data_IF_413565095605
#
_entry.id   IF_413565095605
#
_cell.length_a   1.000
_cell.length_b   1.000
_cell.length_c   1.000
_cell.angle_alpha   90.00
_cell.angle_beta   90.00
_cell.angle_gamma   90.00
#
_symmetry.space_group_name_H-M   'P 1'
#
loop_
_entity.id
_entity.type
_entity.pdbx_description
1 polymer ?
#
# COMPACT_ATOMS: atom_id res chain seq x y z
N UNK A 1 1.12 -12.22 -15.56
CA UNK A 1 2.29 -11.20 -15.41
C UNK A 1 2.90 -11.42 -13.97
N UNK A 2 4.05 -11.02 -13.46
CA UNK A 2 4.38 -10.71 -12.31
C UNK A 2 4.33 -9.34 -11.73
N UNK A 3 4.38 -8.76 -10.47
CA UNK A 3 4.16 -7.22 -10.13
C UNK A 3 5.49 -6.36 -10.15
N UNK A 4 6.48 -7.44 -10.92
CA UNK A 4 7.89 -6.18 -10.96
C UNK A 4 8.13 -5.97 -12.61
N UNK A 5 6.90 -6.63 -13.58
CA UNK A 5 7.49 -6.64 -14.86
C UNK A 5 6.02 -6.30 -15.08
N UNK A 6 5.46 -5.20 -15.07
CA UNK A 6 4.59 -4.93 -15.71
C UNK A 6 4.06 -4.61 -17.00
N UNK A 7 3.46 -4.57 -17.88
CA UNK A 7 3.09 -4.09 -19.11
C UNK A 7 3.65 -2.98 -19.55
N UNK A 8 3.86 -2.64 -20.74
CA UNK A 8 4.36 -1.30 -21.25
C UNK A 8 3.22 -0.30 -20.72
N UNK A 9 3.66 1.16 -20.61
CA UNK A 9 2.36 2.38 -20.55
C UNK A 9 1.60 1.98 -19.41
N UNK A 10 0.25 3.03 -19.52
CA UNK A 10 -0.57 3.25 -18.49
C UNK A 10 -1.78 1.75 -18.04
N UNK A 11 -1.56 0.63 -18.79
CA UNK A 11 -2.69 -0.37 -18.43
C UNK A 11 -2.66 -1.01 -17.48
N UNK A 12 -3.66 -1.44 -16.83
CA UNK A 12 -3.55 -2.16 -15.46
C UNK A 12 -2.46 -3.01 -15.71
N UNK A 13 -1.71 -3.42 -13.99
CA UNK A 13 -0.53 -4.28 -14.34
C UNK A 13 -1.59 -5.50 -13.56
N UNK A 14 -2.18 -6.65 -14.26
CA UNK A 14 -2.48 -8.12 -13.62
C UNK A 14 -1.52 -8.87 -13.03
N UNK A 15 -1.73 -9.01 -12.16
CA UNK A 15 -1.09 -10.34 -10.94
C UNK A 15 -1.26 -11.50 -10.73
N UNK A 16 -1.46 -12.05 -11.99
CA UNK A 16 -1.90 -13.47 -11.89
C UNK A 16 -1.06 -14.35 -11.01
N UNK A 17 0.12 -14.72 -10.78
CA UNK A 17 0.91 -15.09 -9.85
C UNK A 17 2.36 -14.82 -9.46
N UNK A 18 2.24 -13.66 -8.39
CA UNK A 18 3.60 -13.78 -7.65
C UNK A 18 4.17 -14.20 -6.63
N UNK A 19 5.29 -15.07 -6.52
CA UNK A 19 5.24 -15.82 -5.23
C UNK A 19 6.25 -14.41 -4.00
N UNK A 20 7.04 -13.50 -4.47
CA UNK A 20 7.42 -12.38 -3.86
C UNK A 20 8.83 -12.70 -4.33
N UNK A 21 9.87 -11.61 -3.36
CA UNK A 21 11.30 -11.19 -4.05
C UNK A 21 11.69 -10.68 -2.74
N UNK A 22 12.75 -9.46 -3.15
CA UNK A 22 13.18 -9.12 -2.26
C UNK A 22 12.50 -7.16 -1.99
N UNK A 23 11.99 -7.10 -0.62
CA UNK A 23 10.92 -6.24 -0.76
C UNK A 23 11.49 -4.63 -1.33
N UNK A 24 12.91 -4.39 -0.98
CA UNK A 24 13.18 -3.02 -1.56
C UNK A 24 12.45 -3.02 -3.02
N UNK A 25 12.86 -4.35 -3.69
CA UNK A 25 12.68 -3.80 -5.26
C UNK A 25 11.06 -3.77 -5.23
N UNK A 26 10.38 -4.27 -4.57
CA UNK A 26 9.00 -4.49 -4.65
C UNK A 26 8.58 -3.00 -4.28
N UNK A 27 9.30 -2.50 -2.92
CA UNK A 27 8.60 -0.88 -2.62
C UNK A 27 8.47 -0.10 -3.33
N UNK A 28 10.08 -0.11 -3.90
CA UNK A 28 10.40 0.90 -5.27
C UNK A 28 9.09 0.54 -6.46
N UNK A 29 8.77 -0.49 -6.52
CA UNK A 29 7.60 -0.42 -7.73
C UNK A 29 6.56 -0.18 -7.62
N UNK A 30 6.26 -0.09 -5.97
CA UNK A 30 5.00 0.13 -5.35
C UNK A 30 4.73 1.55 -5.01
N UNK A 31 5.90 2.18 -5.06
CA UNK A 31 6.18 3.51 -5.46
C UNK A 31 5.95 3.94 -6.49
N UNK A 32 6.67 3.76 -7.70
CA UNK A 32 6.14 3.83 -9.04
C UNK A 32 5.09 4.08 -9.41
N UNK A 33 3.81 2.18 -8.90
CA UNK A 33 2.49 2.24 -9.29
C UNK A 33 1.68 3.64 -8.35
N UNK A 34 2.12 4.17 -7.12
CA UNK A 34 1.40 4.77 -6.47
C UNK A 34 1.31 5.97 -7.13
N UNK A 35 3.03 6.70 -7.35
CA UNK A 35 3.32 8.06 -7.99
C UNK A 35 2.52 8.00 -9.68
N UNK A 36 2.34 7.00 -10.57
CA UNK A 36 1.94 7.29 -12.00
C UNK A 36 0.01 7.10 -11.77
N UNK A 37 -0.15 6.48 -10.68
CA UNK A 37 -1.55 6.23 -10.20
C UNK A 37 -1.93 4.61 -10.93
N UNK A 38 -1.01 4.20 -11.14
CA UNK A 38 -1.54 3.13 -11.80
C UNK A 38 -2.06 2.09 -11.52
N UNK A 39 -3.32 1.35 -11.86
CA UNK A 39 -3.51 0.12 -11.29
C UNK A 39 -3.62 -1.16 -11.36
N UNK A 40 -3.80 -1.70 -9.89
CA UNK A 40 -3.07 -3.14 -9.83
C UNK A 40 -4.04 -4.22 -9.71
N UNK A 41 -4.28 -5.10 -10.35
CA UNK A 41 -4.98 -6.22 -10.12
C UNK A 41 -4.62 -7.39 -9.87
N UNK A 42 -5.27 -8.23 -8.76
CA UNK A 42 -4.22 -9.17 -7.93
C UNK A 42 -4.90 -10.44 -8.03
N UNK A 43 -4.88 -11.37 -8.51
CA UNK A 43 -5.09 -12.77 -8.44
C UNK A 43 -4.45 -13.91 -7.38
N UNK A 44 -2.85 -14.14 -7.52
CA UNK A 44 -2.22 -14.38 -6.33
C UNK A 44 -1.20 -14.24 -6.37
N UNK A 45 -0.66 -13.73 -4.71
CA UNK A 45 0.61 -12.75 -4.84
C UNK A 45 0.62 -12.93 -3.31
N UNK A 46 2.40 -13.28 -2.55
CA UNK A 46 2.77 -13.89 -1.69
C UNK A 46 3.90 -12.95 -1.37
N UNK A 47 4.08 -12.68 0.22
CA UNK A 47 5.14 -12.39 0.77
C UNK A 47 5.26 -10.68 0.33
N UNK A 48 6.49 -10.57 -0.22
CA UNK A 48 6.77 -8.87 -0.80
C UNK A 48 5.84 -8.23 -1.88
N UNK A 49 4.81 -8.82 -3.06
CA UNK A 49 4.09 -8.72 -3.66
C UNK A 49 2.43 -7.82 -3.08
N UNK A 50 2.70 -8.40 -1.61
CA UNK A 50 1.37 -7.63 -0.89
C UNK A 50 1.37 -6.30 -0.67
N UNK A 51 2.65 -5.79 -1.20
CA UNK A 51 2.83 -4.61 -0.82
C UNK A 51 1.98 -3.61 -1.87
N UNK A 52 1.48 -4.38 -2.50
CA UNK A 52 0.59 -3.91 -3.84
C UNK A 52 -0.93 -3.40 -2.61
N UNK A 53 -1.58 -3.78 -1.95
CA UNK A 53 -2.02 -3.96 -1.32
C UNK A 53 -2.11 -2.11 -0.63
N UNK A 54 -1.27 -1.47 0.10
CA UNK A 54 -0.66 -0.28 0.24
C UNK A 54 -1.41 0.74 -0.99
N UNK A 55 -1.53 0.30 -2.34
CA UNK A 55 -1.88 1.49 -3.41
C UNK A 55 -3.51 1.59 -3.28
N UNK A 56 -3.79 2.98 -3.78
CA UNK A 56 -5.13 3.19 -3.46
C UNK A 56 -5.93 2.54 -4.92
N UNK A 57 -5.38 2.73 -5.88
CA UNK A 57 -6.14 2.01 -6.74
C UNK A 57 -5.89 0.53 -7.47
N UNK A 58 -4.80 -0.72 -6.13
CA UNK A 58 -5.39 -1.50 -5.91
C UNK A 58 -7.19 -2.57 -6.12
N UNK A 59 -6.92 -3.24 -6.75
CA UNK A 59 -8.18 -4.10 -6.27
C UNK A 59 -7.93 -5.71 -6.42
N UNK A 60 -8.52 -6.79 -5.65
CA UNK A 60 -8.63 -8.18 -5.57
C UNK A 60 -9.95 -8.73 -6.39
N UNK A 61 -9.70 -9.51 -6.82
CA UNK A 61 -11.07 -10.75 -7.64
C UNK A 61 -11.36 -11.41 -6.15
N UNK A 62 -12.44 -12.08 -5.86
CA UNK A 62 -13.14 -12.39 -4.93
C UNK A 62 -12.37 -14.00 -4.69
N UNK A 63 -11.88 -14.71 -5.61
CA UNK A 63 -10.63 -15.63 -5.36
C UNK A 63 -9.49 -15.38 -5.50
N UNK A 64 -8.99 -14.57 -5.34
CA UNK A 64 -7.51 -14.34 -5.08
C UNK A 64 -7.35 -14.54 -3.81
N UNK A 65 -5.57 -15.02 -3.73
CA UNK A 65 -4.89 -15.55 -2.77
C UNK A 65 -3.83 -15.03 -2.16
N UNK A 66 -4.07 -14.44 -1.21
CA UNK A 66 -2.66 -13.40 -0.76
C UNK A 66 -1.89 -14.09 0.44
N UNK A 67 -1.01 -14.43 0.34
CA UNK A 67 -0.09 -15.21 1.48
C UNK A 67 1.08 -14.07 2.18
N UNK A 68 0.51 -13.75 3.48
CA UNK A 68 1.55 -13.33 4.75
C UNK A 68 1.82 -13.72 5.23
N UNK A 69 3.95 -13.75 5.11
CA UNK A 69 4.73 -13.93 6.46
C UNK A 69 5.52 -13.36 6.80
N UNK A 70 6.20 -13.37 7.55
CA UNK A 70 8.19 -12.82 7.60
C UNK A 70 8.85 -12.55 7.00
N UNK A 71 9.39 -11.14 6.65
CA UNK A 71 10.47 -10.97 5.86
C UNK A 71 11.71 -12.07 6.45
N UNK A 72 12.79 -12.37 5.29
CA UNK A 72 13.74 -13.59 6.14
C UNK A 72 14.95 -13.35 4.89
N UNK A 73 15.92 -13.24 5.49
CA UNK A 73 17.56 -13.41 4.52
C UNK A 73 16.97 -14.80 3.92
N UNK A 74 16.92 -14.31 2.14
CA UNK A 74 17.00 -15.59 1.40
C UNK A 74 18.09 -17.07 1.45
N UNK A 75 19.17 -16.59 1.63
CA UNK A 75 20.46 -17.71 2.01
C UNK A 75 20.30 -18.03 3.33
N UNK A 76 20.11 -17.19 4.66
CA UNK A 76 20.38 -17.87 5.37
C UNK A 76 19.13 -18.04 6.45
N UNK A 77 17.73 -17.94 5.89
CA UNK A 77 16.45 -18.06 6.04
C UNK A 77 16.19 -17.25 7.11
N UNK A 78 17.47 -16.77 7.99
CA UNK A 78 16.91 -16.04 9.08
C UNK A 78 15.69 -14.78 8.89
N UNK A 79 14.74 -14.29 9.57
CA UNK A 79 13.36 -13.59 9.74
C UNK A 79 14.64 -12.15 9.73
N UNK A 80 13.85 -11.09 9.13
CA UNK A 80 14.32 -10.00 9.39
C UNK A 80 12.76 -8.96 9.74
N UNK A 81 12.94 -8.77 11.43
CA UNK A 81 11.96 -8.23 12.17
C UNK A 81 12.16 -6.93 11.67
N UNK A 82 12.50 -5.77 11.17
CA UNK A 82 12.70 -4.85 10.63
C UNK A 82 11.74 -5.03 9.65
N UNK A 83 12.60 -5.60 8.43
CA UNK A 83 11.68 -5.21 7.60
C UNK A 83 10.30 -6.37 7.47
N UNK A 84 10.29 -7.03 8.26
CA UNK A 84 9.00 -7.47 8.66
C UNK A 84 7.82 -6.83 8.76
N UNK A 85 8.10 -5.95 10.05
CA UNK A 85 7.53 -4.48 10.29
C UNK A 85 7.23 -3.75 9.29
N UNK A 86 8.25 -3.59 8.66
CA UNK A 86 8.14 -2.47 7.63
C UNK A 86 6.88 -3.16 6.85
N UNK A 87 6.91 -4.12 6.35
CA UNK A 87 5.78 -4.82 5.72
C UNK A 87 4.73 -4.48 6.32
N UNK A 88 4.38 -5.31 7.88
CA UNK A 88 3.45 -5.19 8.21
C UNK A 88 2.27 -3.83 8.13
N UNK A 89 3.47 -2.36 8.49
CA UNK A 89 2.81 -1.25 8.46
C UNK A 89 2.16 -0.88 7.39
N UNK A 90 2.86 -1.51 5.99
CA UNK A 90 2.47 -1.09 4.74
C UNK A 90 0.63 -1.36 4.45
N UNK A 91 0.63 -2.51 5.27
CA UNK A 91 -0.98 -2.66 4.91
C UNK A 91 -2.07 -1.46 5.21
N UNK A 92 -3.39 -1.83 4.91
CA UNK A 92 -4.50 -1.62 4.94
C UNK A 92 -4.64 -1.73 6.54
N UNK A 93 -5.87 -1.06 7.56
CA UNK A 93 -5.22 -1.13 9.32
C UNK A 93 -6.51 -2.12 9.23
N UNK A 94 -7.47 -2.64 8.78
CA UNK A 94 -8.39 -3.75 8.51
C UNK A 94 -7.67 -5.46 8.41
N UNK A 95 -6.65 -5.14 7.32
CA UNK A 95 -6.10 -6.15 6.98
C UNK A 95 -4.60 -6.10 7.62
N UNK A 96 -4.00 -5.67 8.84
CA UNK A 96 -3.27 -5.52 10.05
C UNK A 96 -4.30 -6.01 10.85
N UNK A 97 -5.85 -5.94 11.54
CA UNK A 97 -5.63 -5.68 12.54
C UNK A 97 -6.38 -7.61 12.63
N UNK A 98 -6.44 -8.26 11.18
CA UNK A 98 -6.90 -9.54 10.50
C UNK A 98 -6.17 -10.40 10.47
N UNK A 99 -4.88 -9.99 10.75
CA UNK A 99 -3.46 -10.79 10.74
C UNK A 99 -3.11 -10.60 11.90
N UNK A 100 -2.90 -9.98 12.92
CA UNK A 100 -2.15 -9.82 13.76
C UNK A 100 -0.83 -9.30 13.68
N UNK A 101 0.03 -10.54 13.81
CA UNK A 101 1.41 -10.74 13.65
C UNK A 101 1.87 -11.15 12.17
N UNK A 102 3.20 -10.99 11.74
CA UNK A 102 3.40 -11.94 10.86
C UNK A 102 4.36 -12.90 11.24
N UNK A 103 4.05 -13.96 10.62
CA UNK A 103 4.98 -15.31 11.21
C UNK A 103 6.01 -16.10 10.49
N UNK A 104 6.50 -16.84 10.53
CA UNK A 104 7.41 -17.72 9.13
C UNK A 104 6.28 -18.46 8.59
N UNK A 105 5.14 -18.98 9.00
CA UNK A 105 4.52 -19.55 8.11
C UNK A 105 3.25 -18.49 7.40
N UNK A 106 2.97 -19.28 6.34
CA UNK A 106 2.01 -18.69 5.41
C UNK A 106 0.49 -17.83 6.51
N UNK A 107 0.47 -16.83 6.58
CA UNK A 107 -1.24 -16.46 6.53
C UNK A 107 -1.90 -16.52 5.26
N UNK A 108 -2.88 -16.96 5.46
CA UNK A 108 -3.38 -16.35 4.05
C UNK A 108 -5.05 -15.96 3.76
N UNK A 109 -5.05 -14.81 3.38
CA UNK A 109 -6.63 -13.92 3.09
C UNK A 109 -6.84 -14.21 1.61
N UNK A 110 -8.10 -14.53 1.19
CA UNK A 110 -8.81 -14.65 0.28
C UNK A 110 -8.93 -13.59 0.17
N UNK A 111 -9.40 -13.35 -2.06
CA UNK A 111 -9.68 -11.63 -1.75
C UNK A 111 -11.00 -11.84 -1.57
N UNK A 112 -12.37 -12.59 -1.27
CA UNK A 112 -13.58 -11.98 -0.83
C UNK A 112 -13.22 -11.70 0.72
N UNK A 113 -12.14 -12.20 1.54
CA UNK A 113 -11.92 -11.71 2.83
C UNK A 113 -11.36 -10.26 3.09
N UNK A 114 -10.30 -10.21 1.61
CA UNK A 114 -9.76 -8.84 2.03
C UNK A 114 -10.68 -7.97 1.74
N UNK A 115 -11.74 -8.57 0.03
CA UNK A 115 -13.33 -7.10 0.18
C UNK A 115 -13.83 -6.90 0.90
N UNK A 116 -14.43 -7.62 2.00
CA UNK A 116 -14.95 -7.81 3.75
C UNK A 116 -14.19 -6.25 3.97
N UNK A 117 -12.65 -6.57 4.27
CA UNK A 117 -11.87 -5.70 4.78
C UNK A 117 -11.44 -3.83 4.64
N UNK A 118 -12.32 -4.59 3.28
CA UNK A 118 -12.35 -2.95 2.49
C UNK A 118 -11.24 -2.54 1.47
N UNK A 119 -10.86 -3.55 0.82
CA UNK A 119 -10.22 -3.52 -0.27
C UNK A 119 -11.14 -3.83 -1.98
N UNK A 120 -10.75 -3.05 -2.56
CA UNK A 120 -11.84 -2.67 -3.72
C UNK A 120 -11.79 -4.14 -4.49
N UNK A 121 -12.77 -4.69 -4.66
CA UNK A 121 -13.57 -5.87 -5.59
C UNK A 121 -12.78 -5.23 -7.08
N UNK A 122 -12.29 -6.18 -7.80
CA UNK A 122 -12.06 -5.94 -9.51
C UNK A 122 -13.06 -6.19 -10.15
N UNK A 123 -14.07 -6.95 -10.06
CA UNK A 123 -15.58 -7.03 -10.32
C UNK A 123 -16.26 -5.56 -10.29
N UNK A 124 -16.46 -4.95 -9.51
CA UNK A 124 -17.11 -3.65 -9.41
C UNK A 124 -15.74 -2.29 -10.35
N UNK A 125 -16.52 -1.96 -11.55
CA UNK A 125 -16.16 -0.79 -11.65
C UNK A 125 -15.40 0.46 -10.62
N UNK A 126 -14.40 0.54 -10.66
CA UNK A 126 -13.46 1.71 -9.81
C UNK A 126 -14.67 2.95 -9.63
N UNK A 127 -15.24 3.13 -8.68
CA UNK A 127 -15.77 4.09 -8.72
C UNK A 127 -15.26 5.79 -9.15
N UNK A 128 -16.34 6.72 -9.14
CA UNK A 128 -15.67 7.72 -10.03
C UNK A 128 -14.52 8.03 -9.77
N UNK A 129 -13.16 7.78 -10.91
CA UNK A 129 -11.74 7.80 -10.84
C UNK A 129 -11.25 8.41 -9.60
N UNK A 130 -11.36 7.85 -8.68
CA UNK A 130 -9.53 8.43 -8.02
C UNK A 130 -8.87 9.03 -9.05
N UNK A 131 -9.59 9.96 -10.47
CA UNK A 131 -8.53 11.13 -10.61
C UNK A 131 -8.62 11.85 -9.39
N UNK A 132 -7.48 11.83 -8.41
CA UNK A 132 -7.04 12.77 -8.09
C UNK A 132 -7.13 13.53 -9.12
N UNK A 133 -7.32 14.30 -9.78
CA UNK A 133 -7.26 15.70 -10.90
C UNK A 133 -5.51 15.37 -10.38
N UNK A 134 -4.47 15.51 -11.05
CA UNK A 134 -3.20 16.03 -11.01
C UNK A 134 -3.86 17.49 -11.20
N UNK A 135 -4.05 18.31 -10.03
CA UNK A 135 -4.01 20.33 -10.23
C UNK A 135 -2.26 19.80 -11.36
N UNK A 136 -2.59 20.74 -12.22
CA UNK A 136 -1.58 20.73 -13.26
C UNK A 136 -0.89 21.76 -12.03
N UNK A 137 0.70 21.49 -12.08
CA UNK A 137 1.40 22.76 -11.56
C UNK A 137 1.25 23.98 -12.67
N UNK A 138 0.31 24.98 -11.89
CA UNK A 138 0.39 26.07 -11.97
C UNK A 138 1.81 26.77 -12.69
N UNK A 139 2.20 26.80 -13.60
CA UNK A 139 3.41 26.98 -14.32
C UNK A 139 4.06 28.45 -13.21
N UNK A 140 5.22 28.52 -12.62
CA UNK A 140 5.53 29.07 -11.77
C UNK A 140 5.91 30.43 -12.60
N UNK A 141 5.00 31.36 -11.86
CA UNK A 141 5.52 32.77 -12.56
C UNK A 141 6.65 33.22 -12.69
N UNK A 142 7.53 33.62 -13.73
CA UNK A 142 8.88 33.56 -14.21
C UNK A 142 9.26 35.08 -12.63
N UNK A 143 9.45 34.36 -11.75
CA UNK A 143 10.44 35.29 -10.63
C UNK A 143 11.33 36.22 -10.91
N UNK A 144 11.40 37.47 -10.90
CA UNK A 144 11.70 39.22 -11.84
C UNK A 144 12.93 38.33 -11.24
N UNK A 145 14.17 37.52 -11.80
CA UNK A 145 15.84 37.55 -11.82
C UNK A 145 16.17 39.07 -11.91
N UNK A 146 17.25 38.75 -10.95
CA UNK A 146 17.98 39.45 -10.38
C UNK A 146 18.99 40.45 -11.38
N UNK A 147 18.75 40.19 -12.51
CA UNK A 147 19.30 41.41 -13.66
C UNK A 147 18.29 42.25 -13.77
N UNK A 148 17.36 42.43 -13.74
CA UNK A 148 16.25 43.78 -14.13
C UNK A 148 16.73 44.44 -13.42
N UNK A 149 16.92 44.68 -12.35
CA UNK A 149 16.96 45.78 -11.11
C UNK A 149 18.96 46.75 -11.50
N UNK A 150 19.22 46.54 -12.97
CA UNK A 150 20.25 46.85 -12.82
C UNK A 150 19.95 47.85 -14.08
N UNK A 151 18.88 47.49 -15.08
CA UNK A 151 18.32 47.99 -15.97
C UNK A 151 17.57 49.50 -15.37
N UNK A 152 16.81 49.86 -14.74
CA UNK A 152 16.51 51.03 -14.34
C UNK A 152 17.27 52.10 -13.29
N UNK A 153 18.54 51.74 -13.49
CA UNK A 153 19.80 52.87 -13.17
C UNK A 153 20.42 53.86 -13.89
N UNK A 154 20.10 53.40 -15.08
CA UNK A 154 20.97 53.97 -16.72
C UNK A 154 19.64 54.53 -17.49
N UNK A 155 18.74 54.85 -16.94
CA UNK A 155 17.54 55.58 -18.07
C UNK A 155 16.73 56.10 -16.88
N UNK A 156 16.37 58.01 -17.29
CA UNK A 156 17.17 58.47 -18.18
C UNK A 156 17.08 59.90 -17.68
N UNK A 157 17.96 61.31 -18.30
CA UNK A 157 17.54 62.51 -17.57
C UNK A 157 17.02 63.51 -18.46
N UNK A 158 16.07 64.08 -17.67
CA UNK A 158 15.04 65.09 -18.44
C UNK A 158 14.46 65.08 -19.48
N UNK A 159 13.49 66.11 -19.53
CA UNK A 159 12.57 67.01 -18.69
C UNK A 159 11.25 67.28 -19.40
N UNK A 160 10.52 67.27 -18.99
CA UNK A 160 8.27 67.45 -18.87
C UNK A 160 7.80 68.51 -18.56
N UNK A 161 7.51 69.59 -18.68
CA UNK A 161 6.59 70.49 -18.70
C UNK A 161 5.57 70.32 -17.78
N UNK A 162 4.90 71.30 -16.76
CA UNK A 162 3.87 71.67 -16.07
C UNK A 162 2.47 71.34 -16.48
N UNK A 163 1.65 70.79 -16.38
CA UNK A 163 0.27 71.26 -16.52
C UNK A 163 -0.59 70.45 -15.06
N UNK A 164 -1.30 71.59 -14.69
CA UNK A 164 -1.65 71.85 -13.63
C UNK A 164 -3.32 71.67 -13.34
N UNK A 165 -3.65 70.66 -12.18
CA UNK A 165 -5.32 70.76 -11.96
C UNK A 165 -6.75 70.78 -12.10
N UNK A 166 -7.18 70.74 -11.80
CA UNK A 166 -7.84 70.83 -10.27
C UNK A 166 -8.35 69.54 -9.52
N UNK A 167 -8.25 69.93 -8.16
CA UNK A 167 -8.72 69.20 -6.97
C UNK A 167 -10.13 69.19 -6.10
N UNK A 168 -10.70 68.47 -5.97
CA UNK A 168 -11.99 68.80 -4.91
C UNK A 168 -11.99 67.90 -3.69
N UNK A 169 -11.34 68.27 -2.58
CA UNK A 169 -11.59 67.60 -1.61
C UNK A 169 -12.99 67.27 -0.67
N UNK A 170 -13.08 66.04 -0.23
CA UNK A 170 -14.46 66.37 0.60
C UNK A 170 -13.70 65.89 1.70
N UNK A 171 -14.18 65.63 3.51
CA UNK A 171 -13.75 65.04 4.69
C UNK A 171 -14.71 64.24 4.75
N UNK A 172 -13.96 63.38 5.52
CA UNK A 172 -14.42 62.50 6.81
C UNK A 172 -15.26 63.29 7.58
N UNK A 173 -16.30 62.32 7.52
CA UNK A 173 -17.23 62.07 8.79
C UNK A 173 -17.30 60.64 9.68
N UNK A 174 -16.72 60.25 10.29
CA UNK A 174 -16.65 59.02 11.47
C UNK A 174 -18.04 59.41 12.35
N UNK A 175 -18.91 58.03 12.00
CA UNK A 175 -19.84 57.83 13.26
C UNK A 175 -20.08 56.28 13.78
N UNK A 176 -19.59 56.91 15.10
CA UNK A 176 -19.57 55.95 16.41
C UNK A 176 -21.18 55.25 16.78
N UNK A 177 -21.55 53.97 16.50
CA UNK A 177 -22.75 53.30 17.20
C UNK A 177 -22.50 53.00 18.39
N UNK A 178 -23.38 53.13 18.79
CA UNK A 178 -23.60 53.26 20.79
C UNK A 178 -23.92 51.54 20.66
N UNK A 179 -23.39 51.17 22.19
CA UNK A 179 -23.96 49.56 22.28
C UNK A 179 -25.66 49.30 22.83
N UNK A 180 -25.92 48.03 23.08
CA UNK A 180 -26.50 47.25 24.13
C UNK A 180 -28.31 47.77 23.99
N UNK A 181 -29.40 46.41 24.47
CA UNK A 181 -29.01 45.19 25.53
C UNK A 181 -28.92 43.94 25.05
N UNK A 182 -28.09 43.17 26.39
CA UNK A 182 -28.11 41.68 27.10
C UNK A 182 -29.41 41.28 26.75
N UNK A 183 -30.10 40.43 26.70
CA UNK A 183 -31.07 39.36 26.23
C UNK A 183 -30.48 38.02 27.39
N UNK A 184 -31.45 37.76 28.36
CA UNK A 184 -31.07 37.11 29.37
C UNK A 184 -30.82 35.84 28.86
N UNK A 185 -30.53 34.88 29.78
CA UNK A 185 -30.12 32.83 29.53
C UNK A 185 -31.19 32.29 29.60
N UNK A 186 -31.54 31.72 28.61
CA UNK A 186 -32.70 30.55 29.13
C UNK A 186 -32.14 29.79 29.59
N UNK A 187 -33.27 29.86 30.66
CA UNK A 187 -33.62 29.00 32.20
C UNK A 187 -33.28 27.28 31.81
N UNK A 188 -32.26 26.78 32.52
CA UNK A 188 -32.61 25.54 33.10
C UNK A 188 -33.97 24.67 32.64
N UNK A 189 -34.05 23.53 31.90
CA UNK A 189 -35.19 22.75 31.98
C UNK A 189 -34.80 21.55 32.87
N UNK A 190 -36.08 21.50 34.17
CA UNK A 190 -35.74 20.97 35.48
C UNK A 190 -35.63 19.14 34.53
N UNK A 191 -34.30 19.00 34.93
CA UNK A 191 -33.83 17.06 34.43
C UNK A 191 -35.37 16.54 34.63
N UNK A 192 -35.18 15.60 33.72
CA UNK A 192 -36.18 14.58 33.52
C UNK A 192 -35.72 13.26 34.18
N UNK A 193 -36.52 12.88 34.87
CA UNK A 193 -35.81 11.22 35.91
C UNK A 193 -35.41 10.43 35.31
N UNK A 194 -34.68 10.18 35.24
CA UNK A 194 -33.62 8.73 34.42
C UNK A 194 -35.00 7.90 34.69
N UNK A 195 -35.49 7.14 33.42
CA UNK A 195 -36.42 5.95 33.31
C UNK A 195 -35.75 5.08 34.09
N UNK A 196 -36.53 4.22 35.25
CA UNK A 196 -36.06 3.00 35.65
C UNK A 196 -35.47 1.90 34.81
N UNK A 197 -34.51 1.49 35.45
CA UNK A 197 -33.89 0.43 34.60
C UNK A 197 -34.89 -0.73 33.70
N UNK A 198 -34.89 -0.45 32.49
CA UNK A 198 -35.70 -1.46 31.49
C UNK A 198 -34.39 -2.67 31.79
N UNK A 199 -34.74 -3.97 32.04
CA UNK A 199 -34.04 -4.97 32.25
C UNK A 199 -33.82 -5.30 30.74
N UNK A 200 -32.32 -5.58 30.09
CA UNK A 200 -32.62 -6.12 29.19
C UNK A 200 -33.52 -7.76 28.87
N UNK A 201 -34.57 -7.60 27.86
CA UNK A 201 -35.09 -8.73 27.67
C UNK A 201 -34.45 -9.74 27.04
N UNK A 202 -33.71 -10.96 27.26
CA UNK A 202 -32.90 -11.92 26.98
C UNK A 202 -33.57 -12.59 26.27
N UNK A 203 -32.74 -12.20 24.52
CA UNK A 203 -33.52 -13.07 23.61
C UNK A 203 -33.98 -14.68 23.88
N UNK A 204 -34.62 -15.22 23.78
CA UNK A 204 -34.92 -16.61 23.88
C UNK A 204 -33.91 -17.64 23.32
N UNK A 205 -32.80 -18.31 23.96
CA UNK A 205 -31.89 -19.18 23.21
C UNK A 205 -32.31 -19.65 22.32
N UNK A 206 -32.26 -19.85 21.15
CA UNK A 206 -32.82 -20.61 19.82
C UNK A 206 -32.56 -21.91 21.00
N UNK A 207 -33.62 -22.72 19.85
CA UNK A 207 -34.17 -24.39 20.46
C UNK A 207 -32.63 -24.76 20.37
N UNK A 208 -32.04 -25.98 21.25
CA UNK A 208 -31.12 -26.63 20.93
C UNK A 208 -30.98 -27.66 19.97
N UNK A 209 -30.12 -27.52 19.21
CA UNK A 209 -30.50 -28.32 17.56
C UNK A 209 -30.35 -29.90 18.37
N UNK A 210 -31.19 -30.79 17.66
CA UNK A 210 -31.36 -31.94 18.33
C UNK A 210 -29.90 -32.74 17.62
N UNK A 211 -29.69 -33.40 18.69
CA UNK A 211 -28.52 -34.36 18.87
C UNK A 211 -28.65 -35.49 17.69
N UNK A 212 -28.84 -35.50 16.59
CA UNK A 212 -29.27 -36.47 15.11
C UNK A 212 -28.15 -35.98 14.17
N UNK A 213 -27.96 -35.14 13.93
CA UNK A 213 -27.08 -33.75 12.91
C UNK A 213 -25.95 -34.46 13.50
N UNK A 214 -25.38 -34.83 14.29
CA UNK A 214 -23.33 -34.91 14.69
C UNK A 214 -23.14 -36.42 14.58
N UNK A 215 -24.15 -37.42 14.01
CA UNK A 215 -23.32 -38.80 13.79
C UNK A 215 -22.93 -38.63 11.93
N UNK A 216 -21.51 -38.90 11.56
CA UNK A 216 -20.94 -39.27 10.18
C UNK A 216 -21.39 -40.26 10.38
N UNK A 217 -21.89 -40.26 8.68
CA UNK A 217 -22.76 -41.36 7.90
C UNK A 217 -21.50 -42.59 7.89
N UNK A 218 -21.77 -43.28 8.57
CA UNK A 218 -20.83 -44.88 8.81
C UNK A 218 -21.00 -45.44 6.92
N UNK A 219 -20.52 -45.13 6.39
CA UNK A 219 -20.03 -45.64 5.28
C UNK A 219 -19.82 -47.56 5.51
N UNK A 220 -20.96 -48.02 4.51
CA UNK A 220 -21.20 -49.55 4.67
C UNK A 220 -19.82 -50.11 4.08
N UNK A 221 -18.99 -50.17 4.88
CA UNK A 221 -17.68 -51.37 4.36
C UNK A 221 -17.95 -52.81 3.73
N UNK A 222 -18.56 -52.72 2.28
CA UNK A 222 -18.55 -54.00 1.64
C UNK A 222 -17.09 -54.17 1.56
N UNK A 223 -16.96 -55.61 2.15
CA UNK A 223 -15.82 -56.57 2.50
C UNK A 223 -15.63 -57.24 1.29
N UNK A 224 -14.45 -56.44 0.15
CA UNK A 224 -14.43 -57.49 -0.68
C UNK A 224 -13.45 -58.28 -0.38
N UNK A 225 -13.76 -59.65 -1.07
CA UNK A 225 -12.66 -61.11 -0.54
C UNK A 225 -10.88 -60.67 -0.96
N UNK A 226 -10.29 -60.35 0.35
CA UNK A 226 -8.96 -60.20 -0.41
C UNK A 226 -8.34 -61.57 -0.99
N UNK A 227 -7.96 -61.41 -2.06
CA UNK A 227 -7.06 -62.48 -2.61
C UNK A 227 -6.04 -62.48 -2.62
N UNK A 228 -4.99 -63.03 -1.63
CA UNK A 228 -4.26 -63.26 -1.50
C UNK A 228 -3.30 -63.86 -2.18
N UNK A 229 -2.29 -63.00 -2.97
CA UNK A 229 -1.75 -63.54 -4.07
C UNK A 229 0.06 -63.93 -3.39
N UNK A 230 0.64 -65.16 -3.11
CA UNK A 230 1.92 -64.98 -3.01
C UNK A 230 2.46 -63.75 -2.95
N UNK A 231 3.36 -63.09 -2.35
CA UNK A 231 4.71 -61.97 -1.95
C UNK A 231 5.82 -62.95 -2.90
N UNK A 232 5.72 -62.90 -4.24
CA UNK A 232 7.57 -63.23 -4.78
C UNK A 232 8.37 -62.29 -4.25
N UNK A 233 9.20 -62.33 -3.21
CA UNK A 233 10.24 -61.68 -3.04
C UNK A 233 11.48 -61.89 -4.07
N UNK A 234 11.52 -60.70 -4.65
CA UNK A 234 12.17 -60.68 -5.94
C UNK A 234 13.59 -59.83 -5.03
N UNK A 235 14.57 -60.29 -5.58
CA UNK A 235 16.50 -60.35 -5.24
C UNK A 235 16.44 -58.65 -5.53
N UNK A 236 16.97 -58.03 -4.19
CA UNK A 236 17.48 -56.29 -4.87
C UNK A 236 18.11 -56.65 -6.13
N UNK A 237 17.95 -55.46 -6.79
CA UNK A 237 18.73 -55.28 -8.25
C UNK A 237 20.07 -55.27 -7.81
N UNK A 238 20.85 -56.05 -8.63
CA UNK A 238 22.57 -55.39 -8.24
C UNK A 238 22.78 -54.01 -8.42
N UNK A 239 23.83 -53.49 -7.38
CA UNK A 239 24.23 -52.22 -7.06
C UNK A 239 24.93 -51.31 -8.85
N UNK A 240 24.39 -50.72 -9.64
CA UNK A 240 25.30 -49.71 -10.87
C UNK A 240 26.82 -50.01 -10.63
N UNK A 241 27.37 -50.30 -11.36
CA UNK A 241 28.75 -50.05 -11.52
C UNK A 241 29.03 -48.30 -10.83
N UNK A 242 29.90 -48.56 -10.19
CA UNK A 242 30.44 -47.07 -9.74
C UNK A 242 31.00 -46.31 -10.88
N UNK A 243 30.77 -45.99 -11.77
CA UNK A 243 31.09 -44.89 -12.89
C UNK A 243 32.11 -43.96 -11.78
N UNK A 244 33.62 -43.95 -11.82
CA UNK A 244 34.40 -42.90 -11.62
C UNK A 244 34.22 -42.00 -12.44
N UNK A 245 33.61 -40.98 -11.91
CA UNK A 245 33.26 -39.50 -12.65
C UNK A 245 34.69 -39.17 -13.12
N UNK A 246 34.48 -38.57 -14.48
CA UNK A 246 36.07 -37.43 -15.01
C UNK A 246 36.17 -36.07 -14.14
N UNK A 247 37.01 -36.04 -13.89
CA UNK A 247 37.36 -34.74 -13.52
C UNK A 247 36.25 -33.39 -13.65
N UNK A 248 35.64 -32.99 -13.30
CA UNK A 248 35.04 -31.93 -13.50
C UNK A 248 36.43 -30.68 -13.80
N UNK A 249 36.50 -29.89 -14.70
CA UNK A 249 37.27 -29.10 -14.90
C UNK A 249 36.09 -27.89 -14.60
N UNK A 250 37.03 -26.97 -13.61
CA UNK A 250 36.49 -25.82 -13.09
C UNK A 250 35.89 -24.46 -14.12
N UNK A 251 34.15 -24.52 -13.84
CA UNK A 251 33.79 -23.64 -14.93
C UNK A 251 34.81 -21.92 -15.40
N UNK A 252 34.52 -21.33 -16.96
CA UNK A 252 35.50 -20.55 -17.42
C UNK A 252 34.70 -19.05 -16.78
N UNK A 253 36.12 -18.13 -16.32
CA UNK A 253 35.75 -17.34 -15.69
C UNK A 253 34.92 -16.21 -16.51
N UNK A 254 33.79 -15.83 -15.57
CA UNK A 254 32.76 -14.70 -16.69
C UNK A 254 33.70 -13.64 -17.14
N UNK A 255 33.35 -13.38 -18.41
CA UNK A 255 34.59 -12.21 -19.15
C UNK A 255 33.82 -10.69 -17.92
N UNK A 256 35.45 -9.94 -17.44
CA UNK A 256 35.29 -9.16 -16.70
C UNK A 256 34.23 -8.09 -17.73
N UNK A 257 32.96 -7.61 -16.87
CA UNK A 257 32.48 -6.06 -17.00
C UNK A 257 33.00 -5.28 -17.12
N UNK A 258 33.62 -4.60 -17.84
CA UNK A 258 34.32 -3.16 -18.12
C UNK A 258 33.14 -2.36 -17.88
N UNK A 259 32.47 -2.03 -17.08
CA UNK A 259 31.73 -0.64 -16.59
C UNK A 259 32.30 0.53 -16.67
N UNK A 260 32.79 1.09 -17.44
CA UNK A 260 33.16 2.64 -17.56
C UNK A 260 31.94 3.74 -17.27
N UNK A 261 31.76 3.83 -15.82
CA UNK A 261 30.83 4.13 -15.28
C UNK A 261 31.73 6.17 -15.97
N UNK A 262 30.50 6.66 -16.67
CA UNK A 262 30.59 7.68 -16.75
C UNK A 262 29.79 8.45 -16.18
N UNK A 263 29.67 8.67 -14.63
CA UNK A 263 29.28 9.51 -13.63
C UNK A 263 29.95 9.51 -12.75
N UNK A 264 31.44 10.30 -12.38
CA UNK A 264 32.30 10.05 -11.11
C UNK A 264 32.91 11.04 -10.98
N UNK A 265 31.96 12.18 -10.56
CA UNK A 265 32.58 13.36 -10.27
C UNK A 265 31.89 12.83 -8.49
N UNK A 266 33.25 12.54 -7.65
CA UNK A 266 33.01 13.14 -6.18
C UNK A 266 33.31 14.35 -6.01
N UNK A 267 32.55 14.86 -5.62
CA UNK A 267 32.90 16.23 -4.75
C UNK A 267 33.81 15.74 -3.24
N UNK A 268 35.15 16.38 -3.12
CA UNK A 268 35.71 16.02 -2.25
C UNK A 268 35.56 17.37 -1.31
N UNK A 269 34.57 16.52 0.19
CA UNK A 269 34.17 17.52 1.22
C UNK A 269 33.18 17.35 1.89
N UNK A 270 32.33 16.69 1.49
CA UNK A 270 30.90 16.20 2.22
C UNK A 270 30.74 15.63 2.99
N UNK A 271 30.55 15.36 3.94
CA UNK A 271 29.89 15.09 5.23
C UNK A 271 28.81 13.90 4.67
N UNK A 272 29.40 12.67 5.74
CA UNK A 272 28.22 11.59 5.27
C UNK A 272 26.70 11.78 5.41
N UNK A 273 25.78 12.06 4.51
CA UNK A 273 24.46 12.00 5.04
C UNK A 273 24.15 10.76 5.05
N UNK A 274 24.39 10.33 6.39
CA UNK A 274 23.44 9.55 6.88
C UNK A 274 21.85 9.56 7.08
N UNK A 275 21.30 9.10 5.30
CA UNK A 275 19.58 8.89 5.76
C UNK A 275 19.42 7.37 5.81
N UNK A 276 19.03 7.19 7.28
CA UNK A 276 18.35 6.31 7.33
C UNK A 276 16.87 6.71 6.39
N UNK A 277 16.81 5.97 5.57
CA UNK A 277 15.31 6.02 4.75
C UNK A 277 14.21 5.20 5.72
N UNK A 278 13.85 5.90 6.63
CA UNK A 278 12.68 5.32 7.62
C UNK A 278 11.60 5.51 6.44
N UNK A 279 10.81 4.13 5.82
CA UNK A 279 10.08 4.40 5.47
C UNK A 279 8.67 4.74 6.25
N UNK A 280 8.62 5.99 5.32
CA UNK A 280 7.29 6.75 5.56
C UNK A 280 6.04 6.21 5.90
N UNK A 281 5.06 5.63 6.29
CA UNK A 281 3.61 5.46 5.66
C UNK A 281 2.71 6.32 4.84
N UNK A 282 2.13 6.53 3.79
CA UNK A 282 1.96 7.52 3.44
C UNK A 282 0.81 7.78 4.05
N UNK A 283 0.63 9.53 4.11
CA UNK A 283 -0.09 9.75 5.05
C UNK A 283 -1.27 10.34 3.87
N UNK A 284 -2.33 9.78 3.96
CA UNK A 284 -3.09 9.93 3.26
C UNK A 284 -4.77 10.58 4.38
N UNK A 285 -5.08 11.43 4.32
CA UNK A 285 -5.95 12.29 4.64
C UNK A 285 -7.30 11.68 3.48
N UNK A 286 -8.08 11.39 4.62
CA UNK A 286 -10.01 11.08 3.74
C UNK A 286 -10.78 12.23 4.15
N UNK A 287 -10.59 12.54 2.92
CA UNK A 287 -11.48 14.03 3.36
C UNK A 287 -12.78 13.55 2.61
N UNK A 288 -13.79 13.45 3.39
CA UNK A 288 -15.32 13.17 4.09
C UNK A 288 -15.92 14.47 3.04
N UNK A 289 -17.00 14.73 1.89
CA UNK A 289 -17.17 15.38 1.21
C UNK A 289 -18.85 15.68 2.18
N UNK A 290 -18.99 16.38 2.84
CA UNK A 290 -20.52 16.77 3.03
C UNK A 290 -21.01 17.47 1.70
#
# INVERSE_FOLDING_TARGET
MTYLHPPPGDVPVIVTKDVGGYVNEYADMTRLYAETGREVRLHECRSACTLALSLPNVCVYPGSLLKFHKAYNPETKVANDEVSDQLMASYPAAVRERLGDLTRTYKVLTGSELIRLGVRDCNRPSGPAYAVARAKPKPAAPEPGYFSQLAEVFSSATPTATQVKPQRVQVAAVRLNPPKPEAAPPTEAPAAEPPPPVTPDTPPLPPSRPADLSRPAASPQVASPQVVLPQVVLPPPPAPPQAEAPPVAPPPRPPELRITSAWGQRIVGSAPILATRQFTPFPYRVVRKG
#
